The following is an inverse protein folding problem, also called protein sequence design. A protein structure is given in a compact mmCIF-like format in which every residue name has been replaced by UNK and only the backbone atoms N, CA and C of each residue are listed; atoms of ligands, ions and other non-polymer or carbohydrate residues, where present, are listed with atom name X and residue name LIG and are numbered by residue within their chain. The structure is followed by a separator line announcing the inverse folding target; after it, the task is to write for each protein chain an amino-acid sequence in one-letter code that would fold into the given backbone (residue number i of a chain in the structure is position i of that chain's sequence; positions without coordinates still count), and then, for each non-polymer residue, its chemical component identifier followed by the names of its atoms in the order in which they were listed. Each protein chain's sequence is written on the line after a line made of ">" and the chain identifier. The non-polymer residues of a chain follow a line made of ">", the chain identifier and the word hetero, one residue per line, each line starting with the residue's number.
data_IF_936817877528
#
_entry.id   IF_936817877528
#
_cell.length_a   1.000
_cell.length_b   1.000
_cell.length_c   1.000
_cell.angle_alpha   90.00
_cell.angle_beta   90.00
_cell.angle_gamma   90.00
#
_symmetry.space_group_name_H-M   'P 1'
#
loop_
_entity.id
_entity.type
_entity.pdbx_description
1 polymer ?
#
# COMPACT_ATOMS: atom_id res chain seq x y z
N UNK A 1 32.35 6.10 -5.08
CA UNK A 1 31.22 5.88 -4.64
C UNK A 1 30.45 6.70 -4.09
N UNK A 2 29.52 7.62 -4.05
CA UNK A 2 28.74 8.51 -3.61
C UNK A 2 27.74 7.33 -3.14
N UNK A 3 27.39 6.25 -2.41
CA UNK A 3 25.84 5.44 -1.75
C UNK A 3 24.87 6.92 -1.84
N UNK A 4 23.97 6.91 -2.55
CA UNK A 4 23.06 7.59 -2.66
C UNK A 4 21.72 7.25 -1.70
N UNK A 5 21.94 7.60 -0.46
CA UNK A 5 21.22 7.56 0.50
C UNK A 5 19.61 7.79 0.43
N UNK A 6 18.93 6.23 0.44
CA UNK A 6 17.79 6.20 -0.43
C UNK A 6 16.94 6.41 0.82
N UNK A 7 15.94 7.34 0.70
CA UNK A 7 15.20 7.76 1.42
C UNK A 7 13.69 7.22 1.21
N UNK A 8 13.48 6.60 1.67
CA UNK A 8 11.77 5.82 1.38
C UNK A 8 10.98 5.49 2.42
N UNK A 9 10.01 6.16 2.40
CA UNK A 9 8.86 6.45 3.35
C UNK A 9 7.27 5.35 3.29
N UNK A 10 6.38 5.69 4.60
CA UNK A 10 5.27 4.55 4.36
C UNK A 10 4.62 5.75 2.86
N UNK A 11 3.56 5.14 2.39
CA UNK A 11 2.94 6.25 1.82
C UNK A 11 1.42 5.50 2.05
N UNK A 12 0.63 4.83 1.92
CA UNK A 12 0.14 4.36 2.42
C UNK A 12 -0.43 2.75 2.72
N UNK A 13 -1.48 2.77 3.40
CA UNK A 13 -2.07 1.33 3.69
C UNK A 13 -3.09 0.89 2.77
N UNK A 14 -2.83 -0.17 2.72
CA UNK A 14 -3.89 -1.03 1.71
C UNK A 14 -5.17 -1.84 2.61
N UNK A 15 -6.49 -1.98 2.40
CA UNK A 15 -7.64 -2.61 3.08
C UNK A 15 -8.26 -2.86 1.73
N UNK A 16 -8.07 -4.36 1.62
CA UNK A 16 -8.90 -4.62 0.57
C UNK A 16 -10.53 -4.88 0.78
N UNK A 17 -11.64 -4.60 0.20
CA UNK A 17 -12.59 -5.18 0.48
C UNK A 17 -13.70 -5.89 -0.40
N UNK A 18 -15.14 -6.28 -0.46
CA UNK A 18 -15.36 -6.89 -1.27
C UNK A 18 -16.13 -6.22 -2.09
N UNK A 19 -16.64 -4.81 -1.64
CA UNK A 19 -16.73 -3.45 -2.11
C UNK A 19 -16.63 -2.65 -1.92
N UNK A 20 -16.91 -1.50 -2.47
CA UNK A 20 -15.87 -0.41 -2.09
C UNK A 20 -17.29 0.26 -1.05
N UNK A 21 -18.87 0.42 -1.45
CA UNK A 21 -19.52 0.30 -0.24
C UNK A 21 -19.19 -0.56 0.70
N UNK A 22 -18.93 -1.43 0.95
CA UNK A 22 -18.81 -2.39 1.64
C UNK A 22 -17.77 -1.68 2.89
N UNK A 23 -16.58 -1.35 2.45
CA UNK A 23 -15.46 -0.81 2.27
C UNK A 23 -15.67 0.65 3.35
N UNK A 24 -16.60 1.18 2.69
CA UNK A 24 -16.82 2.95 2.90
C UNK A 24 -17.39 3.00 4.17
N UNK A 25 -18.76 1.43 4.61
CA UNK A 25 -19.32 1.43 5.36
C UNK A 25 -18.01 0.97 6.84
N UNK A 26 -17.74 -0.15 6.25
CA UNK A 26 -16.37 -0.41 7.58
C UNK A 26 -15.90 0.60 8.35
N UNK A 27 -15.18 1.10 7.31
CA UNK A 27 -14.35 2.18 7.63
C UNK A 27 -15.29 3.34 8.33
N UNK A 28 -16.19 3.89 7.63
CA UNK A 28 -17.28 4.88 9.16
C UNK A 28 -17.67 4.36 10.44
N UNK A 29 -17.72 2.85 10.17
CA UNK A 29 -18.31 2.16 11.45
C UNK A 29 -16.91 2.29 12.68
N UNK A 30 -15.93 1.84 12.25
CA UNK A 30 -15.01 1.27 12.91
C UNK A 30 -13.69 2.60 12.86
N UNK A 31 -13.69 3.08 12.23
CA UNK A 31 -12.41 4.49 12.52
C UNK A 31 -13.27 5.61 12.44
N UNK A 32 -14.53 5.90 12.23
CA UNK A 32 -15.49 6.75 12.45
C UNK A 32 -15.05 7.79 11.25
N UNK A 33 -14.89 7.23 10.05
CA UNK A 33 -14.50 8.65 9.39
C UNK A 33 -14.76 7.93 7.86
N UNK A 34 -15.92 8.78 6.77
CA UNK A 34 -16.14 8.13 5.71
C UNK A 34 -14.56 8.37 4.43
N UNK A 35 -14.66 7.25 4.03
CA UNK A 35 -13.65 7.75 3.08
C UNK A 35 -14.16 8.32 1.73
N UNK A 36 -13.21 9.50 0.81
CA UNK A 36 -13.58 9.81 -0.14
C UNK A 36 -13.58 9.08 -1.67
N UNK A 37 -14.00 9.52 -2.43
CA UNK A 37 -13.40 8.88 -3.84
C UNK A 37 -12.23 9.36 -4.17
N UNK A 38 -11.46 8.01 -4.54
CA UNK A 38 -10.22 7.90 -4.99
C UNK A 38 -10.22 8.12 -6.51
N UNK A 39 -10.09 6.71 -6.91
CA UNK A 39 -10.01 6.33 -8.71
C UNK A 39 -9.87 5.45 -8.85
N UNK A 40 -10.16 5.10 -9.84
CA UNK A 40 -10.00 3.65 -11.11
C UNK A 40 -8.42 3.78 -11.21
N UNK A 41 -8.09 2.13 -11.55
CA UNK A 41 -7.18 1.67 -12.01
C UNK A 41 -7.15 0.62 -13.19
N UNK A 42 -7.44 1.13 -14.11
CA UNK A 42 -7.71 0.37 -15.30
C UNK A 42 -7.01 -0.85 -15.52
N UNK A 43 -5.63 -0.69 -15.42
CA UNK A 43 -4.51 -1.85 -15.87
C UNK A 43 -4.80 -2.76 -14.99
N UNK A 44 -5.06 -2.80 -13.78
CA UNK A 44 -5.78 -3.83 -12.61
C UNK A 44 -7.15 -4.05 -12.67
N UNK A 45 -8.05 -3.12 -13.16
CA UNK A 45 -9.77 -2.88 -13.04
C UNK A 45 -9.73 -3.54 -11.84
N UNK A 46 -9.55 -2.41 -10.48
CA UNK A 46 -9.57 -1.86 -9.68
C UNK A 46 -10.02 -0.35 -9.17
N UNK A 47 -10.85 -0.65 -8.20
CA UNK A 47 -11.33 1.47 -8.21
C UNK A 47 -10.89 1.47 -6.20
N UNK A 48 -10.81 2.77 -5.88
CA UNK A 48 -10.51 2.55 -4.44
C UNK A 48 -11.41 3.87 -3.68
N UNK A 49 -11.36 4.23 -2.39
CA UNK A 49 -11.92 4.82 -1.54
C UNK A 49 -10.41 5.50 -0.72
N UNK A 50 -10.43 6.70 -0.26
CA UNK A 50 -9.21 7.18 0.39
C UNK A 50 -9.84 8.07 1.41
N UNK A 51 -8.82 7.71 2.70
CA UNK A 51 -8.31 8.51 3.61
C UNK A 51 -7.54 9.14 4.43
N UNK A 52 -7.16 10.28 4.47
CA UNK A 52 -5.63 11.00 5.24
C UNK A 52 -5.12 10.79 6.78
N UNK A 53 -4.26 9.69 6.57
CA UNK A 53 -4.11 9.30 7.90
C UNK A 53 -2.96 9.71 8.66
N UNK A 54 -2.00 10.89 8.26
CA UNK A 54 -1.47 11.14 8.00
C UNK A 54 -0.45 11.62 9.44
N UNK A 55 0.61 11.43 10.21
CA UNK A 55 0.93 11.76 11.51
C UNK A 55 2.58 12.31 11.66
N UNK A 56 3.03 12.73 12.54
CA UNK A 56 4.24 13.41 12.62
C UNK A 56 5.47 12.39 12.49
N UNK A 57 4.99 10.79 13.05
CA UNK A 57 5.59 9.60 12.33
C UNK A 57 5.66 9.15 10.81
N UNK A 58 4.59 9.26 11.06
CA UNK A 58 3.94 9.20 9.11
C UNK A 58 3.55 9.93 8.02
N UNK A 59 4.50 11.23 7.83
CA UNK A 59 4.07 12.39 6.92
C UNK A 59 3.53 11.81 5.60
N UNK A 60 2.45 12.55 5.19
CA UNK A 60 1.33 11.98 3.67
C UNK A 60 1.73 10.57 3.76
N UNK A 61 0.56 10.02 4.49
CA UNK A 61 0.53 9.06 4.61
C UNK A 61 -1.28 8.62 4.25
N UNK A 62 -1.62 7.59 3.95
CA UNK A 62 -3.24 7.50 3.58
C UNK A 62 -3.58 6.01 3.35
N UNK A 63 -5.09 6.25 3.96
CA UNK A 63 -5.50 5.05 3.52
C UNK A 63 -6.03 4.64 2.89
N UNK A 64 -5.83 3.61 2.21
CA UNK A 64 -6.45 2.96 0.60
C UNK A 64 -7.38 1.93 0.92
N UNK A 65 -8.80 2.22 0.55
CA UNK A 65 -9.68 1.05 0.79
C UNK A 65 -10.18 0.43 -1.06
N UNK A 66 -9.28 -0.57 -1.20
CA UNK A 66 -9.47 -1.28 -2.86
C UNK A 66 -10.44 -2.33 -2.56
N UNK A 67 -11.12 -2.24 -3.84
CA UNK A 67 -11.56 -3.51 -4.39
C UNK A 67 -11.43 -3.71 -6.09
N UNK A 68 -12.59 -4.80 -6.11
CA UNK A 68 -12.43 -4.89 -7.86
C UNK A 68 -13.49 -4.12 -8.28
N UNK A 69 -13.04 -3.77 -9.65
CA UNK A 69 -14.21 -2.74 -10.44
C UNK A 69 -14.99 -3.90 -11.01
N UNK A 70 -16.20 -3.66 -10.75
CA UNK A 70 -17.22 -5.13 -11.08
C UNK A 70 -17.63 -4.48 -13.08
N UNK A 71 -17.03 -3.16 -12.98
CA UNK A 71 -17.26 -2.24 -14.78
C UNK A 71 -15.82 -2.65 -15.21
N UNK A 72 -14.91 -3.00 -14.52
CA UNK A 72 -13.78 -3.10 -15.42
C UNK A 72 -13.17 -4.43 -15.42
N UNK A 73 -12.81 -4.56 -16.38
CA UNK A 73 -11.59 -5.81 -16.82
C UNK A 73 -10.14 -5.42 -16.58
N UNK A 74 -9.42 -5.74 -16.06
CA UNK A 74 -7.81 -5.80 -15.88
C UNK A 74 -7.61 -5.66 -17.41
N UNK A 75 -6.56 -4.94 -17.84
CA UNK A 75 -5.68 -4.34 -18.85
C UNK A 75 -4.32 -5.24 -18.54
N UNK A 76 -3.69 -5.86 -17.32
CA UNK A 76 -2.77 -6.39 -17.31
C UNK A 76 -2.54 -7.95 -18.73
N UNK A 77 -1.74 -7.63 -19.30
CA UNK A 77 -1.52 -8.93 -20.25
C UNK A 77 -1.97 -10.50 -19.92
N UNK A 78 -2.19 -11.07 -20.34
CA UNK A 78 -2.98 -12.60 -20.39
C UNK A 78 -1.55 -13.22 -19.59
N UNK A 79 -2.09 -13.63 -18.30
CA UNK A 79 -1.01 -14.62 -17.28
C UNK A 79 -0.19 -13.57 -16.56
N UNK A 80 -0.54 -12.48 -16.37
CA UNK A 80 -0.38 -10.77 -15.48
C UNK A 80 -1.59 -11.07 -14.73
N UNK A 81 -0.98 -11.41 -13.18
CA UNK A 81 -1.83 -11.55 -12.19
C UNK A 81 -2.17 -9.67 -11.68
N UNK A 82 -3.33 -9.40 -11.12
CA UNK A 82 -3.11 -8.04 -10.15
C UNK A 82 -1.95 -7.84 -9.22
N UNK A 83 -2.02 -6.90 -8.52
CA UNK A 83 -1.36 -6.28 -7.53
C UNK A 83 -1.94 -6.98 -6.01
N UNK A 84 -1.36 -6.87 -4.90
CA UNK A 84 -1.78 -7.90 -4.10
C UNK A 84 -2.16 -8.54 -3.15
N UNK A 85 -2.05 -9.41 -4.10
CA UNK A 85 -2.42 -10.87 -4.62
C UNK A 85 -4.04 -11.15 -4.52
N UNK A 86 -4.73 -9.75 -4.93
CA UNK A 86 -6.11 -9.51 -5.32
C UNK A 86 -6.26 -10.72 -6.50
N UNK A 87 -6.29 -11.12 -7.13
CA UNK A 87 -6.49 -12.36 -7.78
C UNK A 87 -6.59 -14.29 -6.77
N UNK A 88 -6.08 -13.83 -5.53
CA UNK A 88 -6.15 -15.29 -4.70
C UNK A 88 -7.41 -15.49 -4.04
N UNK A 89 -8.21 -16.83 -4.53
CA UNK A 89 -9.46 -16.73 -3.87
C UNK A 89 -9.94 -16.95 -2.82
N UNK A 90 -8.76 -17.32 -1.93
CA UNK A 90 -8.77 -17.89 -0.35
C UNK A 90 -8.71 -16.32 0.20
N UNK A 91 -7.75 -15.12 -0.04
CA UNK A 91 -7.68 -13.51 0.32
C UNK A 91 -9.54 -13.63 0.08
N UNK A 92 -10.09 -13.29 -0.94
CA UNK A 92 -11.34 -12.97 -1.40
C UNK A 92 -12.25 -13.69 -0.41
N UNK A 93 -12.51 -15.00 -0.69
CA UNK A 93 -13.33 -15.83 0.42
C UNK A 93 -13.42 -15.65 2.53
N UNK A 94 -11.69 -14.74 2.78
CA UNK A 94 -11.43 -14.40 4.17
C UNK A 94 -11.90 -12.96 3.92
N UNK A 95 -12.20 -12.17 3.17
CA UNK A 95 -12.88 -10.53 3.11
C UNK A 95 -14.28 -11.07 3.05
N UNK A 96 -14.68 -11.44 2.25
CA UNK A 96 -16.22 -11.97 1.95
C UNK A 96 -16.83 -12.43 3.67
N UNK A 97 -15.98 -13.43 4.37
CA UNK A 97 -15.94 -14.03 5.43
C UNK A 97 -16.28 -12.68 6.89
N UNK A 98 -14.73 -11.92 6.56
CA UNK A 98 -14.44 -11.71 7.73
C UNK A 98 -14.80 -10.12 7.76
N UNK A 99 -15.18 -9.28 6.44
CA UNK A 99 -15.13 -8.23 6.04
C UNK A 99 -13.93 -7.81 5.76
N UNK A 100 -14.05 -6.04 5.44
CA UNK A 100 -12.40 -5.44 5.08
C UNK A 100 -11.43 -5.87 5.60
N UNK A 101 -10.28 -5.92 5.03
CA UNK A 101 -9.32 -6.65 6.05
C UNK A 101 -7.61 -5.64 5.29
N UNK A 102 -7.02 -5.51 6.17
CA UNK A 102 -5.38 -4.76 6.24
C UNK A 102 -4.67 -5.94 5.40
N UNK A 103 -4.21 -5.53 3.97
CA UNK A 103 -3.74 -6.79 3.46
C UNK A 103 -2.12 -5.79 3.13
N UNK A 104 -1.83 -5.37 2.63
CA UNK A 104 -0.45 -4.32 2.47
C UNK A 104 -0.76 -3.03 2.82
N UNK A 105 0.66 -2.57 2.87
CA UNK A 105 1.16 -1.22 2.74
C UNK A 105 2.12 -1.08 1.18
N UNK A 106 2.57 0.41 0.87
CA UNK A 106 3.08 1.03 0.19
C UNK A 106 4.06 1.86 0.61
N UNK A 107 5.39 1.82 -0.06
CA UNK A 107 6.67 2.34 0.67
C UNK A 107 6.63 3.78 -0.98
N UNK A 108 6.78 4.80 -0.36
CA UNK A 108 6.99 6.02 -1.22
C UNK A 108 8.73 6.30 -1.10
N UNK A 109 9.29 5.49 -2.56
CA UNK A 109 10.52 6.29 -2.90
C UNK A 109 11.08 7.52 -3.96
N UNK A 110 12.23 8.09 -3.82
CA UNK A 110 12.43 9.00 -5.17
C UNK A 110 12.73 8.67 -6.28
N UNK A 111 13.33 7.21 -6.14
CA UNK A 111 13.40 6.46 -7.61
C UNK A 111 13.18 5.07 -6.96
N UNK A 112 12.45 4.38 -7.78
CA UNK A 112 12.34 2.75 -7.56
C UNK A 112 13.13 2.32 -7.77
N UNK A 113 14.16 2.50 -8.90
CA UNK A 113 14.77 1.49 -9.26
C UNK A 113 16.15 1.24 -8.61
N UNK A 114 16.62 2.77 -8.06
CA UNK A 114 17.98 2.24 -7.15
C UNK A 114 17.19 1.18 -5.94
N UNK A 115 16.38 1.85 -5.11
CA UNK A 115 15.37 1.00 -4.39
C UNK A 115 15.04 -0.69 -4.61
N UNK A 116 14.62 -0.92 -6.37
CA UNK A 116 14.65 -2.59 -6.61
C UNK A 116 15.84 -3.03 -6.63
N UNK A 117 16.90 -2.32 -7.13
CA UNK A 117 18.17 -2.77 -6.74
C UNK A 117 19.01 -3.15 -6.25
N UNK A 118 18.81 -2.63 -4.69
CA UNK A 118 19.06 -2.76 -3.67
C UNK A 118 17.86 -3.90 -3.02
N UNK A 119 17.05 -4.36 -2.94
CA UNK A 119 16.07 -5.18 -2.38
C UNK A 119 16.65 -6.77 -3.15
N UNK A 120 17.03 -6.60 -4.60
CA UNK A 120 17.32 -7.39 -5.65
C UNK A 120 19.09 -8.14 -5.18
N UNK A 121 20.12 -7.39 -4.25
CA UNK A 121 20.95 -7.78 -3.68
C UNK A 121 20.69 -8.32 -2.69
N UNK A 122 19.71 -8.42 -1.87
CA UNK A 122 19.20 -9.35 -1.32
C UNK A 122 18.54 -10.59 -1.18
N UNK A 123 18.46 -11.00 -2.27
CA UNK A 123 17.42 -11.94 -3.63
C UNK A 123 15.65 -11.57 -3.42
N UNK A 124 15.54 -10.55 -3.03
CA UNK A 124 13.96 -10.14 -3.15
C UNK A 124 13.65 -9.58 -4.43
N UNK A 125 12.73 -10.46 -4.93
CA UNK A 125 12.40 -9.74 -6.54
C UNK A 125 11.43 -9.18 -6.12
N UNK A 126 11.11 -7.73 -6.13
CA UNK A 126 9.84 -6.92 -6.43
C UNK A 126 8.84 -6.79 -7.73
N UNK A 127 9.59 -7.48 -9.06
CA UNK A 127 9.16 -7.36 -10.18
C UNK A 127 9.19 -6.40 -10.84
N UNK A 128 8.38 -5.78 -11.61
CA UNK A 128 8.80 -4.99 -12.70
C UNK A 128 8.21 -3.74 -12.42
N UNK A 129 8.86 -2.64 -12.82
CA UNK A 129 8.56 -1.11 -12.81
C UNK A 129 7.32 -1.08 -13.82
N UNK A 130 6.24 -0.60 -13.07
CA UNK A 130 4.68 -0.28 -14.09
C UNK A 130 4.76 1.02 -14.24
N UNK A 131 4.04 1.85 -14.96
CA UNK A 131 3.70 2.93 -14.89
C UNK A 131 2.61 2.86 -15.18
N UNK A 132 1.40 3.72 -14.19
CA UNK A 132 -0.05 3.93 -14.07
C UNK A 132 -0.08 5.08 -13.89
N UNK A 133 -1.54 5.95 -14.04
CA UNK A 133 -1.85 6.87 -14.24
C UNK A 133 -3.32 7.10 -13.83
N UNK A 134 -3.98 7.93 -13.43
CA UNK A 134 -5.22 7.92 -13.69
C UNK A 134 -5.85 10.17 -13.75
N UNK A 135 -6.82 9.98 -14.06
CA UNK A 135 -7.88 11.54 -14.24
C UNK A 135 -7.78 11.77 -12.93
N UNK A 136 -7.34 13.19 -12.72
CA UNK A 136 -8.39 13.72 -11.35
C UNK A 136 -8.64 15.47 -11.88
N UNK A 137 -9.51 15.64 -11.05
CA UNK A 137 -9.92 17.42 -10.86
C UNK A 137 -8.27 18.00 -11.30
N UNK A 138 -7.39 17.94 -10.68
CA UNK A 138 -6.22 18.93 -10.63
C UNK A 138 -5.58 18.43 -12.05
N UNK A 139 -5.71 17.46 -13.00
CA UNK A 139 -4.80 16.58 -14.02
C UNK A 139 -4.87 15.69 -14.03
N UNK A 140 -3.63 15.15 -14.84
CA UNK A 140 -3.20 13.38 -14.65
C UNK A 140 -2.44 13.72 -13.72
N UNK A 141 -2.37 12.18 -13.03
CA UNK A 141 -1.59 11.72 -11.62
C UNK A 141 -0.81 10.52 -11.91
N UNK A 142 0.37 10.81 -12.38
CA UNK A 142 0.83 9.75 -12.31
C UNK A 142 2.05 9.16 -11.68
N UNK A 143 2.41 7.75 -11.87
CA UNK A 143 3.06 6.86 -11.31
C UNK A 143 3.95 5.85 -11.25
N UNK A 144 4.99 5.71 -11.09
CA UNK A 144 5.60 3.94 -11.24
C UNK A 144 5.49 3.57 -10.09
N UNK A 145 5.35 1.79 -9.89
CA UNK A 145 4.61 0.80 -8.93
C UNK A 145 5.71 -0.53 -9.44
N UNK A 146 6.02 -1.21 -8.43
CA UNK A 146 6.54 -2.41 -8.50
C UNK A 146 5.22 -3.59 -8.71
N UNK A 147 5.51 -4.35 -9.51
CA UNK A 147 4.42 -5.66 -9.62
C UNK A 147 4.90 -6.32 -10.03
N UNK A 148 5.23 -7.76 -9.33
CA UNK A 148 5.06 -9.12 -9.87
C UNK A 148 4.15 -9.11 -10.64
N UNK A 149 4.77 -10.09 -11.66
CA UNK A 149 3.68 -10.99 -13.16
C UNK A 149 2.94 -12.35 -12.12
N UNK A 150 3.18 -12.37 -10.68
CA UNK A 150 2.18 -13.49 -10.03
C UNK A 150 1.42 -12.77 -9.34
N UNK A 151 1.60 -11.07 -8.75
CA UNK A 151 0.83 -10.69 -8.13
C UNK A 151 1.14 -10.43 -6.79
N UNK A 152 1.88 -11.49 -6.24
CA UNK A 152 1.99 -11.43 -5.03
C UNK A 152 2.67 -10.74 -3.97
N UNK A 153 2.35 -10.30 -2.75
CA UNK A 153 3.16 -9.67 -1.75
C UNK A 153 4.38 -10.66 -1.33
N UNK A 154 5.73 -9.73 -1.55
CA UNK A 154 6.41 -10.78 -0.58
C UNK A 154 6.22 -10.61 1.11
N UNK A 155 7.31 -11.77 1.70
CA UNK A 155 7.18 -12.04 2.87
C UNK A 155 5.65 -12.03 3.47
N UNK A 156 4.81 -12.43 2.70
CA UNK A 156 3.33 -12.17 3.57
C UNK A 156 2.65 -11.19 3.36
N UNK A 157 3.27 -10.41 2.95
CA UNK A 157 2.81 -8.06 3.19
C UNK A 157 3.81 -7.67 3.58
N UNK A 158 4.83 -8.37 4.51
CA UNK A 158 5.93 -7.38 5.38
C UNK A 158 6.85 -6.79 4.49
N UNK A 159 6.96 -7.30 3.29
CA UNK A 159 7.55 -6.26 2.54
C UNK A 159 6.85 -5.20 1.64
N UNK A 160 7.01 -3.75 2.03
CA UNK A 160 6.07 -2.88 0.98
C UNK A 160 6.48 -3.08 -0.98
N UNK A 161 5.09 -2.80 -1.55
CA UNK A 161 5.55 -2.25 -2.50
C UNK A 161 5.73 -1.28 -2.16
N UNK A 162 7.10 -0.89 -3.86
CA UNK A 162 7.56 0.41 -3.85
C UNK A 162 6.86 1.10 -4.79
N UNK A 163 6.61 2.73 -4.21
CA UNK A 163 5.84 3.48 -5.50
C UNK A 163 6.90 4.96 -5.19
N UNK A 164 6.75 5.55 -6.73
CA UNK A 164 7.22 6.64 -7.11
C UNK A 164 6.10 7.11 -7.58
N UNK A 165 6.48 8.64 -7.50
CA UNK A 165 5.24 9.51 -7.63
C UNK A 165 5.78 10.55 -8.95
N UNK A 166 5.02 10.65 -10.35
CA UNK A 166 5.83 11.10 -11.25
C UNK A 166 6.95 10.48 -12.11
N UNK A 167 7.30 10.82 -12.84
CA UNK A 167 8.74 10.50 -13.96
C UNK A 167 10.04 11.22 -13.24
N UNK A 168 11.29 10.30 -13.21
CA UNK A 168 12.61 11.11 -12.70
C UNK A 168 12.66 12.50 -13.49
N UNK A 169 12.74 13.07 -13.15
CA UNK A 169 13.53 14.83 -13.09
C UNK A 169 12.36 15.93 -13.59
N UNK A 170 11.71 14.89 -13.54
CA UNK A 170 9.76 16.11 -13.75
C UNK A 170 9.38 16.45 -11.79
N UNK A 171 8.45 17.73 -11.88
CA UNK A 171 8.04 18.28 -10.65
C UNK A 171 7.12 16.64 -10.14
N UNK A 172 7.54 16.48 -9.10
CA UNK A 172 6.63 15.54 -8.62
C UNK A 172 4.74 15.95 -8.48
N UNK A 173 3.86 15.48 -8.85
CA UNK A 173 2.60 15.65 -8.60
C UNK A 173 1.72 15.29 -7.12
N UNK A 174 0.85 16.13 -7.23
CA UNK A 174 0.27 16.60 -5.90
C UNK A 174 0.09 15.16 -5.28
N UNK A 175 0.39 15.04 -4.55
CA UNK A 175 0.44 13.54 -3.70
C UNK A 175 -0.97 13.38 -2.56
N UNK A 176 -1.80 12.39 -3.12
CA UNK A 176 -3.02 12.06 -2.28
C UNK A 176 -3.98 12.87 -1.47
N UNK A 177 -2.51 12.72 -0.02
CA UNK A 177 -2.68 13.67 0.99
C UNK A 177 -2.80 15.12 1.09
N UNK A 178 -2.37 16.16 -0.15
CA UNK A 178 -2.80 17.15 -0.51
C UNK A 178 -4.11 17.64 -0.62
N UNK A 179 -4.49 17.03 -1.33
CA UNK A 179 -6.25 17.05 -1.96
C UNK A 179 -7.02 16.82 -0.59
N UNK A 180 -6.41 15.61 0.15
CA UNK A 180 -7.41 14.90 1.03
C UNK A 180 -7.95 16.01 2.14
N UNK A 181 -8.48 16.42 3.15
CA UNK A 181 -8.87 17.00 3.92
C UNK A 181 -8.29 16.48 5.88
N UNK A 182 -8.39 16.63 6.48
CA UNK A 182 -7.67 16.17 7.33
C UNK A 182 -9.10 15.48 8.09
N UNK A 183 -8.36 13.74 8.80
CA UNK A 183 -9.37 12.75 8.84
C UNK A 183 -10.19 12.96 9.97
N UNK A 184 -8.95 13.14 10.99
CA UNK A 184 -8.76 13.28 12.48
C UNK A 184 -8.32 11.87 12.99
N UNK A 185 -7.87 11.17 11.81
CA UNK A 185 -7.28 9.77 11.83
C UNK A 185 -5.36 10.11 11.75
N UNK A 186 -4.84 9.23 12.74
CA UNK A 186 -3.62 9.34 12.88
C UNK A 186 -2.71 7.62 12.62
N UNK A 187 -1.70 7.38 11.55
CA UNK A 187 -0.93 6.45 11.80
C UNK A 187 -0.08 6.56 12.94
N UNK A 188 -0.30 5.85 13.98
CA UNK A 188 0.76 5.61 15.46
C UNK A 188 1.91 4.67 15.33
N UNK A 189 2.01 3.57 14.74
CA UNK A 189 2.48 2.35 14.38
C UNK A 189 2.37 1.80 13.64
N UNK A 190 3.37 0.92 13.06
CA UNK A 190 3.51 -0.42 11.71
C UNK A 190 4.41 -1.27 12.58
N UNK A 191 3.68 -2.45 13.00
CA UNK A 191 4.32 -3.79 13.15
C UNK A 191 4.29 -4.77 12.07
N UNK A 192 4.96 -5.20 11.57
CA UNK A 192 5.97 -6.40 10.11
C UNK A 192 6.27 -7.30 11.65
N UNK A 193 5.53 -8.77 10.74
CA UNK A 193 5.90 -9.90 11.28
C UNK A 193 6.36 -10.77 10.66
N UNK A 194 7.18 -11.66 10.85
CA UNK A 194 7.62 -12.96 10.01
C UNK A 194 8.71 -13.76 10.62
N UNK A 195 8.41 -15.01 10.36
CA UNK A 195 9.76 -16.12 10.50
C UNK A 195 11.18 -15.62 10.22
N UNK A 196 12.17 -14.69 9.26
CA UNK A 196 12.88 -14.56 9.39
C UNK A 196 13.02 -12.77 9.53
N UNK A 197 12.89 -12.12 10.44
CA UNK A 197 12.22 -10.82 10.72
C UNK A 197 13.94 -10.18 10.58
N UNK A 198 15.32 -10.73 10.57
CA UNK A 198 16.51 -9.80 10.17
C UNK A 198 16.37 -9.64 8.80
N UNK A 199 15.65 -10.38 8.10
CA UNK A 199 15.65 -10.44 6.05
C UNK A 199 14.86 -8.94 5.89
N UNK A 200 13.80 -8.74 6.77
CA UNK A 200 13.23 -7.60 6.77
C UNK A 200 13.43 -6.01 7.04
N UNK A 201 14.43 -6.77 8.09
CA UNK A 201 15.21 -5.36 8.58
C UNK A 201 15.88 -5.07 7.51
N UNK A 202 16.56 -6.06 7.48
CA UNK A 202 17.61 -5.87 6.06
C UNK A 202 17.31 -5.19 4.95
N UNK A 203 15.93 -5.66 4.65
CA UNK A 203 15.79 -4.58 3.28
C UNK A 203 15.51 -3.68 3.37
N UNK A 204 14.70 -2.88 4.69
CA UNK A 204 13.98 -2.26 5.15
C UNK A 204 15.36 -0.84 5.44
N UNK A 205 16.51 -1.46 6.03
CA UNK A 205 17.19 -0.88 5.96
C UNK A 205 18.05 -0.22 4.06
N UNK A 206 18.11 -1.30 3.65
CA UNK A 206 18.81 -1.16 2.12
C UNK A 206 17.87 -0.06 1.52
N UNK A 207 16.58 -0.03 1.56
CA UNK A 207 15.62 1.02 0.84
C UNK A 207 15.51 2.36 1.62
N UNK A 208 16.84 2.96 3.02
CA UNK A 208 15.90 4.00 3.90
C UNK A 208 14.45 3.76 4.65
N UNK A 209 13.49 2.74 4.42
CA UNK A 209 12.59 2.62 5.15
C UNK A 209 12.86 2.47 6.35
N UNK A 210 11.95 3.43 7.44
CA UNK A 210 12.24 3.69 8.77
C UNK A 210 11.03 3.71 9.56
N UNK A 211 10.85 3.55 11.09
CA UNK A 211 9.64 3.97 11.51
C UNK A 211 8.98 2.66 11.84
N UNK A 212 9.11 1.48 11.09
CA UNK A 212 8.34 -0.13 11.74
C UNK A 212 9.13 -0.40 12.43
N UNK A 213 7.86 -1.28 13.31
CA UNK A 213 9.07 -2.23 14.42
C UNK A 213 8.53 -3.79 13.83
N UNK A 214 10.30 -4.77 13.75
CA UNK A 214 9.88 -5.87 13.02
C UNK A 214 9.87 -6.99 14.24
N UNK A 215 9.22 -7.96 14.05
CA UNK A 215 8.79 -9.06 15.11
C UNK A 215 8.88 -10.58 14.05
N UNK A 216 9.72 -11.31 15.57
CA UNK A 216 9.32 -12.90 14.92
C UNK A 216 7.86 -12.92 15.01
N UNK A 217 7.48 -14.09 13.80
CA UNK A 217 6.11 -14.44 14.11
C UNK A 217 5.36 -14.77 12.95
N UNK A 218 4.28 -15.27 12.73
CA UNK A 218 3.57 -15.56 11.46
C UNK A 218 3.61 -14.27 10.36
N UNK A 219 3.90 -14.18 9.15
CA UNK A 219 3.76 -13.30 8.45
C UNK A 219 2.91 -12.54 8.32
N UNK A 220 2.51 -11.32 8.75
CA UNK A 220 1.63 -10.36 9.19
C UNK A 220 2.16 -8.60 8.71
N UNK A 221 0.87 -7.90 9.18
CA UNK A 221 1.09 -6.90 9.21
C UNK A 221 0.19 -6.10 10.26
N UNK A 222 0.50 -5.30 11.10
CA UNK A 222 -0.25 -4.58 12.15
C UNK A 222 -0.20 -3.02 12.19
N UNK A 223 -1.16 -2.31 11.73
CA UNK A 223 -1.25 -0.95 11.80
C UNK A 223 -2.20 -0.46 12.98
N UNK A 224 -1.63 0.63 14.18
CA UNK A 224 -2.20 1.08 14.94
C UNK A 224 -2.64 2.64 14.55
N UNK A 225 -4.08 2.72 14.83
CA UNK A 225 -4.43 3.58 14.74
C UNK A 225 -4.94 4.73 15.60
N UNK A 226 -4.71 6.35 15.70
CA UNK A 226 -5.21 6.89 16.76
C UNK A 226 -6.49 7.49 16.11
N UNK A 227 -7.97 7.14 16.53
CA UNK A 227 -9.26 8.01 15.89
C UNK A 227 -9.64 9.06 17.71
N UNK A 228 -10.93 9.41 17.16
CA UNK A 228 -11.58 10.39 18.28
C UNK A 228 -12.00 9.23 19.43
N UNK A 229 -11.99 7.96 18.76
CA UNK A 229 -12.77 6.92 19.76
C UNK A 229 -11.34 6.31 20.92
N UNK A 230 -10.41 6.65 20.56
CA UNK A 230 -9.23 5.92 21.03
C UNK A 230 -8.24 5.61 20.16
N UNK A 231 -7.38 3.89 20.14
CA UNK A 231 -6.42 3.47 19.38
C UNK A 231 -7.63 2.39 18.53
N UNK A 232 -7.34 2.08 17.60
CA UNK A 232 -8.03 1.25 16.64
C UNK A 232 -6.72 0.69 16.17
N UNK A 233 -6.40 -1.23 15.70
CA UNK A 233 -6.04 -1.59 15.15
C UNK A 233 -6.08 -2.83 14.23
N UNK A 234 -5.47 -2.66 12.91
CA UNK A 234 -5.80 -2.99 11.86
C UNK A 234 -4.59 -4.33 11.38
N UNK A 235 -5.35 -5.68 11.16
CA UNK A 235 -4.41 -6.06 11.10
C UNK A 235 -4.75 -7.13 9.81
N UNK A 236 -3.61 -7.98 9.44
CA UNK A 236 -3.72 -8.80 7.92
C UNK A 236 -3.85 -10.15 8.39
N UNK A 237 -4.84 -10.89 7.98
CA UNK A 237 -5.29 -11.95 7.91
C UNK A 237 -4.40 -13.13 7.83
N UNK A 238 -4.26 -14.04 8.70
CA UNK A 238 -3.58 -14.87 8.88
C UNK A 238 -3.18 -15.67 7.66
N UNK A 239 -2.05 -16.24 7.02
CA UNK A 239 -1.76 -16.68 5.38
C UNK A 239 -1.42 -18.26 5.83
#
# INVERSE_FOLDING_TARGET
>A
MNQQILRTTVDHLVVLASTLEEGARWCTHLLGVTPLPGGQHPLMGTHNRLVNISSFAYPDTYLEIIALDPEAISQRAPGLKRWFDMDDPVLHAQVVRDGPQLIHFVARCPDVLPAMQALGALGLDCGQVIKASRPTPEGLLQWRITVRDDGQRLLGGALPTLIQWGEPGEAEPAHPTQTLPYSGLQLQGLLLTNPTPELIESACEAIGLAGMQVQNGTPGIRATLQTERGLVQLSSPPH
#
